data_IF_034663923792
#
_entry.id   IF_034663923792
#
_cell.length_a   1.000
_cell.length_b   1.000
_cell.length_c   1.000
_cell.angle_alpha   90.00
_cell.angle_beta   90.00
_cell.angle_gamma   90.00
#
_symmetry.space_group_name_H-M   'P 1'
#
loop_
_entity.id
_entity.type
_entity.pdbx_description
1 polymer ?
#
# COMPACT_ATOMS: atom_id res chain seq x y z
N UNK A 1 5.67 -11.06 -12.31
CA UNK A 1 5.43 -10.34 -10.81
C UNK A 1 5.77 -8.85 -10.37
N UNK A 2 5.31 -7.81 -10.05
CA UNK A 2 5.81 -6.52 -9.41
C UNK A 2 5.33 -6.39 -8.45
N UNK A 3 6.10 -5.43 -7.98
CA UNK A 3 5.66 -4.99 -6.24
C UNK A 3 6.48 -3.54 -6.62
N UNK A 4 5.61 -2.41 -6.32
CA UNK A 4 6.17 -0.98 -6.10
C UNK A 4 5.44 -0.46 -4.88
N UNK A 5 5.81 0.71 -4.48
CA UNK A 5 5.24 1.62 -3.67
C UNK A 5 4.50 2.62 -3.69
N UNK A 6 3.57 3.12 -3.38
CA UNK A 6 2.80 4.20 -2.97
C UNK A 6 3.20 4.85 -2.03
N UNK A 7 3.74 6.22 -1.70
CA UNK A 7 3.96 6.82 -0.44
C UNK A 7 3.50 8.13 -0.70
N UNK A 8 2.67 8.76 0.55
CA UNK A 8 2.45 10.17 0.57
C UNK A 8 3.98 11.04 0.51
N UNK A 9 3.73 12.50 0.15
CA UNK A 9 4.94 12.99 0.26
C UNK A 9 5.29 13.90 1.66
N UNK A 10 4.17 13.91 2.48
CA UNK A 10 4.10 14.24 3.80
C UNK A 10 4.18 12.71 4.61
N UNK A 11 5.46 12.64 5.36
CA UNK A 11 5.80 11.56 5.92
C UNK A 11 4.46 11.25 7.19
N UNK A 12 4.25 9.89 7.28
CA UNK A 12 2.84 10.29 7.89
C UNK A 12 3.66 8.53 8.94
N UNK A 13 3.85 8.45 10.11
CA UNK A 13 4.96 7.44 10.93
C UNK A 13 3.84 6.31 10.81
N UNK A 14 2.87 6.42 11.30
CA UNK A 14 2.30 4.62 11.67
C UNK A 14 0.50 5.17 11.00
N UNK A 15 0.06 4.19 10.75
CA UNK A 15 -1.64 4.09 10.31
C UNK A 15 -2.19 4.31 12.14
N UNK A 16 -1.48 3.66 13.11
CA UNK A 16 -2.23 3.59 14.05
C UNK A 16 -2.58 5.25 14.41
N UNK A 17 -1.77 6.41 13.63
CA UNK A 17 -1.17 7.91 14.42
C UNK A 17 -2.11 8.59 13.09
N UNK A 18 -2.62 8.18 12.25
CA UNK A 18 -2.95 9.54 11.16
C UNK A 18 -4.68 10.00 11.80
N UNK A 19 -5.31 9.01 12.61
CA UNK A 19 -6.84 10.23 12.79
C UNK A 19 -7.22 10.45 11.76
N UNK A 20 -9.02 10.72 11.91
CA UNK A 20 -9.99 11.43 10.79
C UNK A 20 -9.24 12.23 9.79
N UNK A 21 -7.95 12.88 10.04
CA UNK A 21 -7.61 14.15 9.18
C UNK A 21 -7.03 13.04 8.24
N UNK A 22 -6.31 12.22 8.30
CA UNK A 22 -5.71 11.69 7.01
C UNK A 22 -6.46 11.16 6.42
N UNK A 23 -7.60 10.19 6.63
CA UNK A 23 -8.57 9.14 5.50
C UNK A 23 -8.96 9.96 4.43
N UNK A 24 -8.79 11.24 3.74
CA UNK A 24 -8.35 11.42 2.59
C UNK A 24 -6.85 11.55 1.61
N UNK A 25 -6.00 11.61 2.32
CA UNK A 25 -4.62 11.44 2.38
C UNK A 25 -4.63 9.65 1.87
N UNK A 26 -4.95 9.01 2.87
CA UNK A 26 -5.04 7.62 2.53
C UNK A 26 -5.68 6.79 1.42
N UNK A 27 -7.11 7.70 1.62
CA UNK A 27 -7.73 7.34 0.29
C UNK A 27 -7.04 7.19 -1.37
N UNK A 28 -6.45 8.95 -1.63
CA UNK A 28 -5.64 9.26 -2.32
C UNK A 28 -4.51 8.40 -3.10
N UNK A 29 -4.36 7.79 -1.98
CA UNK A 29 -2.57 6.88 -1.54
C UNK A 29 -3.32 5.05 -2.18
N UNK A 30 -4.52 5.13 -2.07
CA UNK A 30 -5.19 3.81 -2.68
C UNK A 30 -5.20 3.91 -3.94
N UNK A 31 -5.96 4.91 -4.16
CA UNK A 31 -6.44 5.68 -5.63
C UNK A 31 -5.50 5.56 -6.56
N UNK A 32 -4.30 6.33 -5.98
CA UNK A 32 -2.98 6.38 -7.04
C UNK A 32 -2.55 4.99 -6.92
N UNK A 33 -2.22 4.18 -6.20
CA UNK A 33 -1.64 3.04 -6.29
C UNK A 33 -2.93 1.86 -7.39
N UNK A 34 -3.84 1.85 -7.54
CA UNK A 34 -4.77 1.43 -8.81
C UNK A 34 -4.42 2.02 -9.95
N UNK A 35 -4.61 3.37 -10.04
CA UNK A 35 -4.19 4.09 -11.61
C UNK A 35 -2.84 3.54 -11.75
N UNK A 36 -2.02 3.05 -11.34
CA UNK A 36 -0.53 2.66 -11.37
C UNK A 36 -0.78 1.15 -11.93
N UNK A 37 -1.50 0.37 -11.48
CA UNK A 37 -1.32 -1.21 -12.43
C UNK A 37 -2.09 -0.85 -13.67
N UNK A 38 -3.11 -0.38 -13.42
CA UNK A 38 -4.01 -0.29 -14.48
C UNK A 38 -2.96 0.94 -16.01
N UNK A 39 -2.06 1.59 -15.36
CA UNK A 39 -1.12 2.37 -16.66
C UNK A 39 -0.05 1.35 -16.87
N UNK A 40 0.24 0.26 -15.80
CA UNK A 40 1.20 -0.87 -16.00
C UNK A 40 0.66 -1.94 -16.83
N UNK A 41 -0.83 -1.60 -16.91
CA UNK A 41 -1.77 -3.13 -17.76
C UNK A 41 -1.44 -4.55 -17.32
N UNK A 42 -1.47 -4.00 -15.27
CA UNK A 42 -1.61 -5.07 -14.60
C UNK A 42 -3.19 -5.74 -14.52
N UNK A 43 -3.91 -5.68 -15.61
CA UNK A 43 -5.87 -5.93 -15.25
C UNK A 43 -6.06 -7.12 -14.47
N UNK A 44 -5.02 -8.64 -14.53
CA UNK A 44 -5.63 -9.80 -13.52
C UNK A 44 -5.32 -9.31 -12.23
N UNK A 45 -5.58 -8.51 -11.86
CA UNK A 45 -6.00 -8.14 -10.32
C UNK A 45 -4.42 -7.79 -9.57
N UNK A 46 -4.65 -7.69 -7.79
CA UNK A 46 -3.14 -7.40 -7.12
C UNK A 46 -3.94 -7.19 -5.98
N UNK A 47 -2.72 -7.04 -4.59
CA UNK A 47 -2.81 -7.34 -3.45
C UNK A 47 -2.63 -5.41 -3.26
N UNK A 48 -2.73 -5.08 -2.14
CA UNK A 48 -2.26 -3.83 -1.38
C UNK A 48 -1.92 -4.37 -0.22
N UNK A 49 -1.19 -4.00 0.33
CA UNK A 49 -0.38 -4.40 2.15
C UNK A 49 -0.68 -2.84 2.73
N UNK A 50 -0.81 -2.61 3.68
CA UNK A 50 -0.01 -1.86 4.83
C UNK A 50 0.16 -2.29 6.49
N UNK A 51 1.53 -2.49 6.47
CA UNK A 51 2.22 -2.52 7.60
C UNK A 51 2.44 -2.30 8.61
N UNK A 52 1.65 -2.56 10.31
CA UNK A 52 1.49 -1.83 10.81
C UNK A 52 2.18 -2.30 12.33
N UNK A 53 3.20 -1.62 12.70
CA UNK A 53 3.82 -2.41 14.32
C UNK A 53 4.96 -3.00 13.76
N UNK A 54 5.68 -3.93 14.74
CA UNK A 54 6.44 -4.92 14.66
C UNK A 54 5.93 -6.41 14.33
N UNK A 55 4.58 -6.35 14.63
CA UNK A 55 3.94 -7.82 14.17
C UNK A 55 3.46 -7.86 12.81
N UNK A 56 3.10 -6.56 12.44
CA UNK A 56 2.78 -6.67 11.44
C UNK A 56 4.19 -6.54 10.14
N UNK A 57 5.16 -6.41 10.72
CA UNK A 57 6.45 -6.45 9.71
C UNK A 57 6.51 -4.91 9.10
N UNK A 58 6.14 -3.75 9.78
CA UNK A 58 6.45 -2.73 9.20
C UNK A 58 8.07 -1.91 9.51
N UNK A 59 8.67 -1.68 8.34
CA UNK A 59 9.97 -2.05 8.42
C UNK A 59 11.05 -0.47 8.10
N UNK A 60 9.90 0.54 8.02
CA UNK A 60 10.06 2.10 7.84
C UNK A 60 9.30 2.78 8.69
N UNK A 61 9.50 3.63 9.42
CA UNK A 61 9.23 4.60 9.91
C UNK A 61 8.12 5.89 9.16
N UNK A 62 7.55 5.20 8.50
CA UNK A 62 6.86 6.13 7.44
C UNK A 62 5.78 5.17 6.43
N UNK A 63 4.39 5.37 6.12
CA UNK A 63 3.49 4.39 5.68
C UNK A 63 3.89 4.90 4.47
N UNK A 64 3.67 3.45 3.94
CA UNK A 64 4.00 2.85 2.50
C UNK A 64 3.21 1.54 1.94
N UNK A 65 2.61 1.81 1.09
CA UNK A 65 1.38 0.83 0.28
C UNK A 65 1.70 0.07 -0.59
N UNK A 66 2.75 -0.87 -0.39
CA UNK A 66 3.06 -2.56 -1.22
C UNK A 66 1.92 -2.41 -1.99
N UNK A 67 2.22 -2.49 -3.38
CA UNK A 67 1.07 -3.00 -4.62
C UNK A 67 1.84 -3.90 -5.24
N UNK A 68 1.47 -5.79 -4.79
CA UNK A 68 1.88 -6.97 -5.84
C UNK A 68 0.69 -7.02 -6.38
N UNK A 69 1.40 -7.39 -7.98
CA UNK A 69 1.03 -7.34 -9.11
C UNK A 69 1.56 -8.50 -10.32
N UNK A 70 0.85 -8.88 -11.12
CA UNK A 70 1.54 -9.41 -12.23
C UNK A 70 1.68 -11.09 -12.03
N UNK A 71 1.09 -11.78 -11.18
CA UNK A 71 1.26 -13.07 -10.84
C UNK A 71 -0.13 -13.65 -9.99
N UNK A 72 -0.08 -15.16 -9.46
CA UNK A 72 -1.67 -14.81 -8.74
C UNK A 72 -0.61 -14.87 -6.99
N UNK A 73 -1.09 -14.38 -6.39
CA UNK A 73 -1.12 -14.24 -5.01
C UNK A 73 -1.71 -15.71 -3.90
N UNK A 74 -0.68 -16.04 -3.02
CA UNK A 74 -1.23 -16.74 -2.23
C UNK A 74 -1.83 -16.66 -1.02
N UNK A 75 -2.73 -17.55 0.11
CA UNK A 75 -3.32 -17.56 1.20
C UNK A 75 -2.77 -18.35 2.05
N UNK A 76 -2.39 -17.65 3.40
CA UNK A 76 -2.86 -16.52 3.98
C UNK A 76 -1.74 -16.01 3.64
N UNK A 77 -2.09 -14.26 3.97
CA UNK A 77 -1.60 -13.24 3.36
C UNK A 77 -0.56 -12.66 4.25
N UNK A 78 0.72 -14.21 4.50
CA UNK A 78 1.89 -13.85 5.46
C UNK A 78 2.48 -14.96 5.46
#
# INVERSE_FOLDING_TARGET
>A
GMLFLVMPKEPVIRLSEVGDSGQSLLGHVMIVGEMCVAHLGLTNGFRMVVDEGPEGGQSVCCIHLPVLCGRQLGCPPG
#
